data_IF_885520586356
#
_entry.id   IF_885520586356
#
_cell.length_a   1.000
_cell.length_b   1.000
_cell.length_c   1.000
_cell.angle_alpha   90.00
_cell.angle_beta   90.00
_cell.angle_gamma   90.00
#
_symmetry.space_group_name_H-M   'P 1'
#
loop_
_entity.id
_entity.type
_entity.pdbx_description
1 polymer ?
#
# COMPACT_ATOMS: atom_id res chain seq x y z
N UNK A 1 19.14 -68.08 19.74
CA UNK A 1 19.25 -66.77 18.89
C UNK A 1 18.03 -65.79 19.67
N UNK A 2 18.98 -64.45 19.98
CA UNK A 2 18.93 -63.56 21.08
C UNK A 2 18.48 -62.21 19.44
N UNK A 3 16.91 -61.75 19.36
CA UNK A 3 16.78 -60.95 18.35
C UNK A 3 17.21 -59.61 18.81
N UNK A 4 18.46 -58.83 18.49
CA UNK A 4 19.27 -57.83 18.95
C UNK A 4 17.62 -56.49 18.55
N UNK A 5 17.44 -55.47 19.30
CA UNK A 5 16.58 -54.84 19.36
C UNK A 5 17.29 -53.47 19.79
N UNK A 6 18.15 -53.26 19.66
CA UNK A 6 19.38 -52.23 19.85
C UNK A 6 19.78 -51.72 17.88
N UNK A 7 18.90 -51.91 17.16
CA UNK A 7 18.75 -51.18 15.69
C UNK A 7 17.52 -50.02 15.92
N UNK A 8 18.22 -49.01 17.09
CA UNK A 8 17.71 -47.93 16.74
C UNK A 8 17.90 -47.34 15.33
N UNK A 9 16.85 -47.18 14.77
CA UNK A 9 16.66 -46.57 13.36
C UNK A 9 17.00 -45.16 13.93
N UNK A 10 18.33 -44.98 13.59
CA UNK A 10 18.98 -44.03 13.72
C UNK A 10 18.78 -42.97 12.13
N UNK A 11 17.73 -43.01 12.07
CA UNK A 11 16.82 -41.77 10.89
C UNK A 11 17.33 -40.61 11.63
N UNK A 12 18.42 -40.04 12.20
CA UNK A 12 18.44 -38.79 12.35
C UNK A 12 18.32 -37.89 10.73
N UNK A 13 17.39 -37.79 10.99
CA UNK A 13 16.64 -36.68 9.98
C UNK A 13 17.49 -35.24 9.86
N UNK A 14 18.39 -35.65 8.83
CA UNK A 14 19.28 -35.03 8.62
C UNK A 14 18.78 -33.23 8.36
N UNK A 15 19.13 -31.69 8.58
CA UNK A 15 18.53 -30.54 8.72
C UNK A 15 17.29 -30.88 7.52
N UNK A 16 16.32 -30.59 7.69
CA UNK A 16 15.37 -30.52 6.81
C UNK A 16 15.59 -29.27 6.24
N UNK A 17 15.44 -28.87 5.07
CA UNK A 17 15.19 -27.83 4.01
C UNK A 17 14.36 -27.15 4.20
N UNK A 18 14.11 -26.06 5.55
CA UNK A 18 13.24 -25.15 4.70
C UNK A 18 12.23 -24.61 3.49
N UNK A 19 13.15 -24.41 2.37
CA UNK A 19 12.67 -24.13 1.05
C UNK A 19 11.76 -25.75 0.87
N UNK A 20 11.97 -26.59 1.02
CA UNK A 20 11.03 -27.76 0.80
C UNK A 20 9.62 -27.80 1.61
N UNK A 21 10.03 -27.54 2.66
CA UNK A 21 8.46 -27.51 3.59
C UNK A 21 7.73 -25.88 3.29
N UNK A 22 7.89 -24.78 2.27
CA UNK A 22 7.11 -23.88 2.25
C UNK A 22 7.20 -24.32 0.89
N UNK A 23 7.86 -25.12 -0.24
CA UNK A 23 7.50 -25.06 -1.22
C UNK A 23 5.88 -26.44 -1.04
N UNK A 24 6.26 -27.49 -0.29
CA UNK A 24 4.49 -28.46 0.24
C UNK A 24 3.51 -27.81 0.42
N UNK A 25 3.76 -26.74 1.32
CA UNK A 25 3.01 -25.73 2.10
C UNK A 25 2.30 -25.14 1.14
N UNK A 26 2.67 -24.55 0.12
CA UNK A 26 2.54 -23.43 -1.20
C UNK A 26 1.77 -24.69 -1.79
N UNK A 27 1.73 -25.47 -2.19
CA UNK A 27 1.39 -26.78 -3.24
C UNK A 27 -0.10 -26.79 -2.33
N UNK A 28 -0.26 -27.41 -1.29
CA UNK A 28 -1.64 -27.87 -0.41
C UNK A 28 -2.38 -26.59 -0.47
N UNK A 29 -1.88 -25.15 -0.63
CA UNK A 29 -2.59 -24.03 -0.61
C UNK A 29 -2.96 -23.41 -2.00
N UNK A 30 -2.28 -24.39 -3.24
CA UNK A 30 -2.86 -24.07 -4.73
C UNK A 30 -1.95 -22.43 -5.05
N UNK A 31 -1.13 -22.33 -4.09
CA UNK A 31 -0.21 -21.24 -4.19
C UNK A 31 0.85 -21.76 -5.60
N UNK A 32 0.64 -21.92 -6.70
CA UNK A 32 1.51 -23.05 -7.61
C UNK A 32 2.73 -22.32 -7.87
N UNK A 33 2.93 -21.24 -8.06
CA UNK A 33 4.30 -20.19 -8.99
C UNK A 33 4.80 -20.33 -7.69
N UNK A 34 4.31 -20.47 -6.76
CA UNK A 34 5.09 -19.86 -5.24
C UNK A 34 6.00 -21.45 -4.80
N UNK A 35 5.13 -22.38 -4.85
CA UNK A 35 5.39 -23.76 -5.13
C UNK A 35 6.99 -24.06 -6.02
N UNK A 36 6.49 -23.82 -6.77
CA UNK A 36 7.22 -24.40 -8.29
C UNK A 36 8.58 -23.35 -7.77
N UNK A 37 8.76 -22.17 -7.36
CA UNK A 37 9.80 -21.54 -7.06
C UNK A 37 10.67 -21.92 -5.71
N UNK A 38 10.04 -22.21 -4.79
CA UNK A 38 10.41 -22.78 -3.42
C UNK A 38 10.62 -24.14 -3.94
N UNK A 39 10.31 -24.94 -4.75
CA UNK A 39 10.98 -26.40 -5.20
C UNK A 39 12.15 -26.60 -5.91
N UNK A 40 12.58 -25.64 -6.97
CA UNK A 40 13.25 -25.67 -7.36
C UNK A 40 14.82 -24.87 -6.78
N UNK A 41 14.53 -24.22 -5.48
CA UNK A 41 15.71 -23.82 -4.78
C UNK A 41 15.97 -24.77 -4.09
N UNK A 42 14.94 -25.36 -3.36
CA UNK A 42 15.26 -26.81 -2.74
C UNK A 42 15.94 -28.51 -3.44
N UNK A 43 15.89 -28.01 -4.92
CA UNK A 43 16.71 -28.95 -5.80
C UNK A 43 18.43 -28.74 -5.49
N UNK A 44 18.33 -27.29 -5.39
CA UNK A 44 20.00 -26.80 -5.39
C UNK A 44 20.79 -27.32 -4.38
N UNK A 45 19.91 -28.46 -3.34
CA UNK A 45 20.98 -28.69 -2.31
C UNK A 45 20.74 -30.47 -2.79
N UNK A 46 21.59 -31.10 -2.55
CA UNK A 46 21.93 -32.65 -3.43
C UNK A 46 20.94 -33.86 -2.18
N UNK A 47 20.50 -32.95 -1.15
CA UNK A 47 19.91 -33.93 -0.09
C UNK A 47 17.96 -34.15 0.27
N UNK A 48 17.81 -33.81 -1.26
CA UNK A 48 16.06 -33.31 -1.52
C UNK A 48 15.92 -33.62 -2.14
N UNK A 49 16.02 -34.51 -4.04
CA UNK A 49 15.47 -34.78 -4.90
C UNK A 49 14.13 -35.52 -4.91
N UNK A 50 13.83 -36.49 -3.80
CA UNK A 50 12.63 -37.27 -4.47
C UNK A 50 11.65 -36.10 -4.12
N UNK A 51 11.06 -35.24 -3.23
CA UNK A 51 10.45 -34.57 -2.70
C UNK A 51 9.84 -33.18 -4.23
N UNK A 52 10.81 -33.18 -4.49
CA UNK A 52 10.76 -32.14 -5.37
C UNK A 52 10.13 -32.55 -6.78
N UNK A 53 10.93 -34.08 -7.21
CA UNK A 53 10.28 -34.49 -8.10
C UNK A 53 8.12 -35.15 -7.91
N UNK A 54 8.05 -35.46 -6.70
CA UNK A 54 6.85 -34.81 -6.79
C UNK A 54 5.96 -33.99 -6.27
N UNK A 55 6.24 -32.77 -6.26
CA UNK A 55 6.35 -31.35 -6.40
C UNK A 55 5.93 -31.09 -8.03
N UNK A 56 6.43 -31.40 -8.21
CA UNK A 56 6.99 -31.23 -9.79
C UNK A 56 5.98 -32.02 -10.72
N UNK A 57 5.57 -33.47 -10.15
CA UNK A 57 4.45 -34.29 -10.85
C UNK A 57 2.95 -33.93 -10.13
N UNK A 58 3.21 -33.19 -9.64
CA UNK A 58 1.82 -32.71 -8.78
C UNK A 58 1.28 -31.21 -9.33
N UNK A 59 2.21 -30.84 -9.61
CA UNK A 59 2.63 -29.25 -10.37
C UNK A 59 2.12 -29.88 -11.58
N UNK A 60 2.70 -31.08 -12.75
CA UNK A 60 1.67 -30.79 -13.90
C UNK A 60 0.40 -31.37 -14.14
N UNK A 61 0.19 -32.45 -13.52
CA UNK A 61 -1.14 -32.62 -12.86
C UNK A 61 -2.36 -31.77 -12.84
N UNK A 62 -2.11 -30.61 -12.46
CA UNK A 62 -3.26 -29.03 -11.99
C UNK A 62 -2.86 -28.42 -12.99
N UNK A 63 -2.05 -28.11 -13.71
CA UNK A 63 -2.27 -27.51 -14.98
C UNK A 63 -2.89 -27.79 -16.21
N UNK A 64 -2.70 -29.29 -16.12
CA UNK A 64 -3.31 -30.25 -17.11
C UNK A 64 -5.20 -30.19 -16.33
N UNK A 65 -5.43 -29.96 -15.06
CA UNK A 65 -7.48 -30.06 -14.89
C UNK A 65 -7.38 -28.35 -15.53
N UNK A 66 -6.72 -27.40 -14.91
CA UNK A 66 -6.45 -25.74 -15.07
C UNK A 66 -7.07 -25.51 -16.87
N UNK A 67 -6.05 -26.23 -17.95
CA UNK A 67 -6.08 -26.37 -18.83
C UNK A 67 -7.69 -26.87 -19.76
N UNK A 68 -7.71 -27.92 -18.78
CA UNK A 68 -8.85 -28.72 -19.86
C UNK A 68 -10.32 -28.01 -18.57
N UNK A 69 -10.23 -27.19 -17.69
CA UNK A 69 -11.46 -26.40 -17.39
C UNK A 69 -11.34 -24.80 -17.98
N UNK A 70 -10.53 -24.54 -18.51
CA UNK A 70 -10.46 -23.02 -19.65
C UNK A 70 -10.58 -23.58 -20.83
N UNK A 71 -10.50 -24.79 -21.54
CA UNK A 71 -10.67 -25.35 -23.06
C UNK A 71 -11.91 -25.90 -22.55
N UNK A 72 -12.45 -26.30 -21.87
CA UNK A 72 -13.65 -27.18 -21.61
C UNK A 72 -14.76 -26.72 -21.44
N UNK A 73 -14.80 -25.14 -20.96
CA UNK A 73 -15.74 -24.17 -20.57
C UNK A 73 -15.54 -23.14 -21.49
N UNK A 74 -14.62 -23.11 -22.63
CA UNK A 74 -15.27 -22.49 -23.29
C UNK A 74 -15.79 -22.19 -24.66
N UNK A 75 -16.71 -23.54 -24.74
CA UNK A 75 -17.82 -23.64 -25.55
C UNK A 75 -19.04 -23.10 -25.18
N UNK A 76 -19.23 -22.30 -24.38
CA UNK A 76 -20.59 -21.60 -23.72
C UNK A 76 -20.64 -20.24 -24.30
N UNK A 77 -20.05 -19.66 -25.13
CA UNK A 77 -20.20 -18.22 -25.78
C UNK A 77 -21.96 -18.26 -25.84
N UNK A 78 -22.86 -17.08 -25.38
CA UNK A 78 -23.99 -16.42 -25.63
C UNK A 78 -23.29 -15.51 -26.48
N UNK A 79 -23.20 -15.57 -27.73
CA UNK A 79 -23.58 -14.46 -28.68
C UNK A 79 -24.96 -13.52 -28.68
N UNK A 80 -24.84 -12.47 -29.32
CA UNK A 80 -26.16 -11.43 -28.80
C UNK A 80 -26.01 -10.45 -27.96
N UNK A 81 -25.85 -8.95 -27.88
CA UNK A 81 -26.21 -8.14 -28.81
C UNK A 81 -25.47 -7.19 -28.66
N UNK A 82 -24.82 -6.60 -29.66
CA UNK A 82 -24.67 -5.43 -29.96
C UNK A 82 -25.89 -4.36 -30.16
N UNK A 83 -25.72 -3.43 -29.22
CA UNK A 83 -26.33 -1.96 -29.30
C UNK A 83 -25.61 -1.19 -29.58
N UNK A 84 -25.04 -0.68 -31.03
CA UNK A 84 -25.00 0.62 -31.22
C UNK A 84 -25.92 1.90 -30.91
N UNK A 85 -25.65 2.33 -29.93
CA UNK A 85 -25.83 3.58 -29.37
C UNK A 85 -24.89 4.85 -30.23
N UNK A 86 -25.51 5.13 -31.47
CA UNK A 86 -25.60 6.72 -31.48
C UNK A 86 -24.75 7.83 -30.83
N UNK A 87 -23.26 8.01 -31.46
CA UNK A 87 -22.36 8.96 -31.33
C UNK A 87 -23.88 10.30 -31.39
N UNK A 88 -24.32 10.42 -30.48
CA UNK A 88 -24.64 12.72 -30.48
C UNK A 88 -23.33 13.09 -30.09
N UNK A 89 -22.83 13.83 -30.69
CA UNK A 89 -21.84 14.96 -30.52
C UNK A 89 -22.30 15.72 -29.45
N UNK A 90 -21.74 15.73 -28.28
CA UNK A 90 -21.84 16.79 -27.42
C UNK A 90 -21.04 18.52 -27.36
N UNK A 91 -21.74 18.99 -28.01
CA UNK A 91 -21.79 20.49 -28.10
C UNK A 91 -21.16 21.42 -26.94
N UNK A 92 -20.10 21.73 -27.07
CA UNK A 92 -19.55 22.72 -26.09
C UNK A 92 -20.15 23.87 -25.95
N UNK A 93 -21.14 24.44 -24.46
CA UNK A 93 -21.33 25.28 -24.67
C UNK A 93 -19.70 26.30 -24.68
N UNK A 94 -20.15 28.01 -25.53
CA UNK A 94 -19.19 28.94 -25.39
C UNK A 94 -18.59 29.64 -24.34
N UNK A 95 -17.48 30.26 -24.12
CA UNK A 95 -17.12 30.52 -23.36
C UNK A 95 -17.30 31.87 -23.37
N UNK A 96 -17.96 32.02 -21.52
CA UNK A 96 -18.55 33.53 -21.12
C UNK A 96 -17.07 34.29 -20.52
N UNK A 97 -16.50 35.13 -21.06
CA UNK A 97 -16.02 35.92 -20.63
C UNK A 97 -17.00 36.72 -19.40
N UNK A 98 -16.36 36.76 -18.30
CA UNK A 98 -16.87 37.35 -17.25
C UNK A 98 -16.29 38.83 -16.77
N UNK A 99 -16.89 39.84 -17.93
CA UNK A 99 -16.15 41.21 -17.74
C UNK A 99 -17.27 41.99 -16.38
N UNK A 100 -16.30 42.10 -15.35
CA UNK A 100 -17.21 42.97 -14.12
C UNK A 100 -16.96 44.09 -14.82
N UNK A 101 -17.98 45.00 -15.07
CA UNK A 101 -17.92 47.19 -14.60
C UNK A 101 -17.63 47.78 -13.09
N UNK A 102 -16.41 48.27 -13.70
CA UNK A 102 -16.07 48.93 -12.26
C UNK A 102 -17.22 49.84 -12.69
N UNK A 103 -17.78 50.27 -11.60
CA UNK A 103 -18.76 51.16 -11.23
C UNK A 103 -17.52 51.74 -9.76
N UNK A 104 -16.92 52.89 -10.42
CA UNK A 104 -16.68 53.81 -9.06
C UNK A 104 -17.89 54.96 -8.73
N UNK A 105 -18.37 54.91 -7.67
CA UNK A 105 -19.08 56.13 -6.60
C UNK A 105 -18.17 56.72 -5.27
N UNK A 106 -17.50 57.49 -5.30
CA UNK A 106 -16.85 57.97 -4.11
C UNK A 106 -18.30 58.52 -3.09
N UNK A 107 -18.36 58.26 -1.79
CA UNK A 107 -18.73 59.15 -0.72
C UNK A 107 -18.93 58.50 0.18
N UNK A 108 -18.63 59.25 1.57
CA UNK A 108 -17.82 60.17 2.51
C UNK A 108 -16.69 59.52 3.52
N UNK A 109 -16.14 60.14 3.97
CA UNK A 109 -15.08 59.85 5.29
C UNK A 109 -16.05 59.44 6.78
N UNK A 110 -15.96 58.18 7.15
CA UNK A 110 -16.72 57.93 8.21
C UNK A 110 -15.64 57.35 9.06
N UNK A 111 -15.59 58.42 10.25
CA UNK A 111 -14.54 58.37 11.19
C UNK A 111 -14.44 57.38 12.05
N UNK A 112 -12.88 57.32 12.31
CA UNK A 112 -12.01 56.14 14.09
C UNK A 112 -13.10 55.42 14.51
N UNK A 113 -13.73 54.52 14.48
CA UNK A 113 -13.75 53.55 16.03
C UNK A 113 -13.12 52.48 15.77
N UNK A 114 -12.03 52.53 16.09
CA UNK A 114 -10.92 51.01 16.48
C UNK A 114 -12.00 50.22 17.25
N UNK A 115 -12.70 49.01 17.01
CA UNK A 115 -12.90 48.20 17.63
C UNK A 115 -12.19 46.92 17.21
N UNK A 116 -10.64 46.69 18.05
CA UNK A 116 -9.96 46.00 18.01
C UNK A 116 -10.75 44.70 18.31
N UNK A 117 -11.46 43.66 17.72
CA UNK A 117 -11.91 42.53 17.68
C UNK A 117 -10.32 41.78 17.15
N UNK A 118 -9.03 41.76 18.05
CA UNK A 118 -8.43 40.77 17.72
C UNK A 118 -8.51 39.44 17.64
N UNK A 119 -8.82 39.18 16.49
CA UNK A 119 -8.73 37.91 16.16
C UNK A 119 -7.40 37.35 16.32
N UNK A 120 -7.51 36.13 17.41
CA UNK A 120 -5.97 35.54 17.77
C UNK A 120 -5.88 34.96 16.51
N UNK A 121 -4.68 35.30 15.89
CA UNK A 121 -3.79 35.12 14.77
C UNK A 121 -3.33 34.10 15.11
N UNK A 122 -3.65 32.41 15.02
CA UNK A 122 -3.13 31.12 15.27
C UNK A 122 -1.92 31.37 14.59
N UNK A 123 -0.53 31.87 15.21
CA UNK A 123 0.26 31.58 14.71
C UNK A 123 0.94 29.85 14.37
N UNK A 124 0.87 29.92 12.93
CA UNK A 124 0.92 28.90 12.65
C UNK A 124 1.95 28.37 12.42
N UNK A 125 2.74 26.85 12.80
CA UNK A 125 3.95 26.66 12.87
C UNK A 125 5.08 27.13 12.07
N UNK A 126 6.27 27.25 12.76
CA UNK A 126 7.25 27.39 11.75
C UNK A 126 8.44 26.28 11.67
N UNK A 127 8.96 26.01 10.72
CA UNK A 127 10.05 25.26 10.52
C UNK A 127 10.97 25.16 11.78
N UNK A 128 11.61 24.35 12.69
CA UNK A 128 12.01 24.36 13.47
C UNK A 128 12.01 24.58 14.95
N UNK A 129 10.18 25.19 14.73
CA UNK A 129 9.84 25.66 16.32
C UNK A 129 9.29 24.46 17.27
N UNK A 130 9.36 25.20 18.40
CA UNK A 130 8.80 24.01 20.01
C UNK A 130 7.28 23.66 18.88
N UNK A 131 7.03 22.09 19.78
CA UNK A 131 5.60 21.36 19.27
C UNK A 131 5.53 20.34 20.57
N UNK A 132 4.32 20.37 20.74
CA UNK A 132 3.91 19.19 21.57
C UNK A 132 3.55 17.40 20.91
N UNK A 133 4.31 16.73 20.96
CA UNK A 133 4.16 15.70 20.32
C UNK A 133 3.04 15.00 20.60
N UNK A 134 2.54 15.43 22.09
CA UNK A 134 1.33 14.43 22.79
C UNK A 134 -0.05 14.75 21.67
N UNK A 135 -0.40 16.42 21.86
CA UNK A 135 -1.34 17.14 20.99
C UNK A 135 -1.39 17.16 19.48
N UNK A 136 -0.19 17.62 19.25
CA UNK A 136 0.32 18.26 17.37
C UNK A 136 1.07 17.00 17.26
N UNK A 137 0.51 15.91 16.58
CA UNK A 137 1.93 15.47 15.65
C UNK A 137 2.08 15.89 13.89
N UNK A 138 1.20 16.52 13.76
CA UNK A 138 1.26 16.86 12.12
C UNK A 138 0.34 18.18 12.02
N UNK A 139 1.04 19.55 11.47
CA UNK A 139 0.38 20.63 11.18
C UNK A 139 0.92 21.27 9.61
N UNK A 140 0.39 22.37 9.13
CA UNK A 140 1.26 23.15 7.88
C UNK A 140 1.32 24.22 8.42
N UNK A 141 2.78 24.50 8.11
CA UNK A 141 3.15 25.90 7.79
C UNK A 141 2.64 26.59 7.35
N UNK A 142 2.76 28.02 7.33
CA UNK A 142 2.27 29.42 6.40
C UNK A 142 2.69 29.59 5.40
N UNK A 143 3.17 28.89 4.71
CA UNK A 143 3.97 28.11 3.35
C UNK A 143 3.33 27.34 3.14
N UNK A 144 2.39 26.45 3.14
CA UNK A 144 1.68 25.07 2.83
C UNK A 144 2.94 23.96 3.09
N UNK A 145 3.84 24.15 3.42
CA UNK A 145 4.93 23.06 3.97
C UNK A 145 4.21 22.14 5.35
N UNK A 146 4.30 20.68 4.42
CA UNK A 146 3.80 20.00 6.10
C UNK A 146 4.90 19.72 7.17
N UNK A 147 4.18 19.87 7.98
CA UNK A 147 5.61 19.71 9.29
C UNK A 147 4.92 18.26 10.37
N UNK A 148 5.79 17.47 10.68
CA UNK A 148 6.17 17.03 11.79
C UNK A 148 6.67 17.19 13.00
N UNK A 149 5.93 16.96 13.97
CA UNK A 149 6.78 17.39 15.10
C UNK A 149 7.67 16.29 16.07
N UNK A 150 8.80 16.28 16.12
CA UNK A 150 9.13 15.01 16.74
C UNK A 150 10.44 15.46 17.00
N UNK A 151 11.14 14.63 17.86
CA UNK A 151 12.48 15.24 18.70
C UNK A 151 13.59 15.36 17.55
N UNK A 152 13.61 14.57 16.23
CA UNK A 152 15.03 14.99 15.23
C UNK A 152 15.93 14.90 15.98
N UNK A 153 16.32 13.67 17.20
CA UNK A 153 18.21 13.90 17.42
C UNK A 153 18.13 14.37 18.66
N UNK A 154 17.20 15.53 18.72
CA UNK A 154 17.45 16.65 20.37
C UNK A 154 16.19 16.06 21.53
N UNK A 155 16.47 16.54 22.59
CA UNK A 155 15.80 16.22 23.54
C UNK A 155 14.80 17.32 24.13
N UNK A 156 14.33 17.76 22.88
CA UNK A 156 12.78 18.82 22.76
C UNK A 156 12.66 18.30 21.20
N UNK A 157 10.89 18.56 21.25
CA UNK A 157 10.09 18.03 20.34
C UNK A 157 9.94 19.67 19.29
N UNK A 158 10.37 19.03 18.39
CA UNK A 158 10.32 20.52 16.84
C UNK A 158 9.28 20.73 15.69
N UNK A 159 8.86 21.43 15.19
CA UNK A 159 8.66 20.78 13.64
C UNK A 159 9.67 20.86 12.56
N UNK A 160 9.58 19.63 12.14
CA UNK A 160 10.35 19.54 10.85
C UNK A 160 9.41 19.36 9.90
N UNK A 161 10.02 19.80 8.46
CA UNK A 161 9.54 19.15 7.51
C UNK A 161 9.12 17.77 6.89
N UNK A 162 8.13 18.04 6.71
CA UNK A 162 7.61 15.71 6.33
C UNK A 162 7.22 16.34 4.56
N UNK A 163 7.17 14.55 4.46
CA UNK A 163 6.27 14.42 3.15
C UNK A 163 4.67 14.46 3.40
N UNK A 164 4.66 15.14 1.94
CA UNK A 164 2.51 15.49 2.23
C UNK A 164 1.38 14.01 2.74
N UNK A 165 0.52 14.67 3.59
CA UNK A 165 -0.12 13.59 4.11
C UNK A 165 -1.00 13.22 2.99
N UNK A 166 -1.21 12.01 2.36
CA UNK A 166 -2.12 12.06 0.97
C UNK A 166 -3.64 10.92 1.83
N UNK A 167 -3.45 11.09 3.01
CA UNK A 167 -4.66 9.64 2.93
C UNK A 167 -4.52 9.85 4.97
N UNK A 168 -5.29 10.50 5.58
CA UNK A 168 -6.01 11.09 7.13
C UNK A 168 -6.70 9.72 7.94
N UNK A 169 -6.72 8.29 7.19
CA UNK A 169 -7.61 7.53 7.64
C UNK A 169 -7.23 6.41 6.88
N UNK A 170 -5.75 5.84 6.88
CA UNK A 170 -4.78 4.65 6.49
C UNK A 170 -4.89 4.08 7.67
N UNK A 171 -5.97 2.98 7.15
CA UNK A 171 -5.45 1.00 8.50
C UNK A 171 -4.37 0.85 7.95
N UNK A 172 -3.66 0.07 9.06
CA UNK A 172 -2.55 -1.13 8.75
C UNK A 172 -3.04 -2.05 7.79
N UNK A 173 -2.24 -2.45 6.95
CA UNK A 173 -2.43 -3.62 5.85
C UNK A 173 -3.64 -2.92 5.02
N UNK A 174 -3.81 -2.13 4.79
CA UNK A 174 -4.73 -1.20 3.78
C UNK A 174 -4.05 -1.11 2.70
N UNK A 175 -5.15 -1.12 1.42
CA UNK A 175 -4.10 -1.07 -0.17
C UNK A 175 -3.55 0.67 0.11
N UNK A 176 -2.47 0.99 -0.79
CA UNK A 176 -1.78 2.07 -0.91
C UNK A 176 -1.44 2.37 -2.39
N UNK A 177 -1.32 3.55 -2.98
CA UNK A 177 -0.59 3.62 -4.25
C UNK A 177 0.71 3.70 -4.01
N UNK A 178 1.63 2.89 -4.20
CA UNK A 178 3.36 3.33 -3.76
C UNK A 178 4.19 4.14 -4.89
N UNK A 179 3.57 4.90 -5.51
CA UNK A 179 3.51 5.32 -6.95
C UNK A 179 3.81 6.98 -6.16
N UNK A 180 2.66 7.24 -5.11
CA UNK A 180 2.00 8.19 -4.69
C UNK A 180 3.15 8.54 -3.52
N UNK A 181 3.94 9.66 -3.63
CA UNK A 181 5.26 10.21 -2.73
C UNK A 181 3.97 10.92 -1.64
N UNK A 182 3.88 10.06 -0.55
CA UNK A 182 3.55 10.85 0.97
C UNK A 182 3.36 9.47 2.12
N UNK A 183 2.75 10.17 3.08
CA UNK A 183 2.50 9.46 4.49
C UNK A 183 0.74 9.62 4.76
N UNK A 184 0.46 8.43 5.26
CA UNK A 184 -0.85 8.66 6.18
C UNK A 184 -0.78 8.21 7.42
N UNK A 185 -2.16 9.11 7.97
CA UNK A 185 -2.13 8.88 9.29
C UNK A 185 -3.38 8.09 9.28
N UNK A 186 -3.31 6.82 10.99
CA UNK A 186 -4.50 5.99 10.88
C UNK A 186 -5.06 6.46 11.81
N UNK A 187 -6.67 6.16 12.04
CA UNK A 187 -7.65 7.08 12.98
C UNK A 187 -7.00 6.89 14.39
N UNK A 188 -5.60 6.02 15.16
CA UNK A 188 -5.63 6.68 16.51
C UNK A 188 -4.30 7.40 16.43
N UNK A 189 -3.80 7.96 15.19
CA UNK A 189 -2.77 9.16 15.10
C UNK A 189 -1.61 8.35 14.44
N UNK A 190 -1.14 7.34 14.27
CA UNK A 190 -0.37 7.13 14.03
C UNK A 190 0.33 7.27 12.57
N UNK A 191 1.42 7.47 12.06
CA UNK A 191 2.21 7.72 11.27
C UNK A 191 2.14 6.56 10.36
N UNK A 192 1.77 6.35 8.86
CA UNK A 192 1.72 5.64 7.79
C UNK A 192 2.48 5.68 6.80
N UNK A 193 2.81 4.56 6.04
CA UNK A 193 4.50 4.26 5.13
C UNK A 193 3.16 3.25 4.17
N UNK A 194 3.53 3.66 2.82
CA UNK A 194 2.91 2.94 1.28
C UNK A 194 4.20 1.62 1.36
N UNK A 195 3.92 0.96 1.93
CA UNK A 195 5.24 -0.53 1.95
C UNK A 195 4.89 -1.11 0.19
N UNK A 196 5.80 -0.67 -0.75
CA UNK A 196 5.48 -1.19 -2.27
C UNK A 196 5.24 -2.93 -1.35
N UNK A 197 4.55 -3.71 -2.69
CA UNK A 197 5.05 -5.17 -2.60
C UNK A 197 5.65 -5.69 -3.23
N UNK A 198 6.41 -5.04 -4.51
CA UNK A 198 7.12 -5.63 -5.67
C UNK A 198 7.00 -4.44 -6.67
N UNK A 199 8.01 -4.80 -7.67
CA UNK A 199 7.76 -3.99 -9.02
C UNK A 199 6.84 -4.23 -9.41
N UNK A 200 5.42 -5.00 -9.61
CA UNK A 200 4.41 -4.91 -10.35
C UNK A 200 3.24 -4.78 -9.57
N UNK A 201 3.23 -5.05 -8.10
CA UNK A 201 2.27 -4.70 -7.50
C UNK A 201 1.82 -3.62 -6.63
N UNK A 202 0.75 -3.58 -5.95
CA UNK A 202 0.50 -2.34 -4.91
C UNK A 202 0.91 -2.03 -3.93
N UNK A 203 0.73 -1.39 -3.19
CA UNK A 203 1.01 -1.09 -1.93
C UNK A 203 0.34 -1.36 -0.57
N UNK A 204 0.70 -1.26 0.62
CA UNK A 204 -0.15 -1.89 1.64
C UNK A 204 0.45 -0.64 2.70
N UNK A 205 -0.58 -0.18 3.84
CA UNK A 205 0.28 0.91 4.24
C UNK A 205 0.51 0.13 5.67
N UNK A 206 1.73 0.48 6.12
CA UNK A 206 2.12 -0.38 7.23
C UNK A 206 2.28 1.25 8.52
N UNK A 207 2.45 1.29 9.88
CA UNK A 207 2.68 1.68 10.26
C UNK A 207 4.50 1.96 10.56
N UNK A 208 4.50 3.25 10.89
CA UNK A 208 6.14 3.98 10.86
C UNK A 208 6.71 3.35 12.11
N UNK A 209 8.20 3.52 11.98
CA UNK A 209 9.30 3.01 13.32
C UNK A 209 9.07 4.48 14.28
#
# INVERSE_FOLDING_TARGET
MTVDLTKGDDRTAGPVNPYAVISLVAALLGLFPVAIVFGILAFWRPAGRGIAIAGLAIGVVELLVVATLLYGFGSLTPSDSASSETLTPYSLPATAIFTVPSTTTPLPPAETTADSTEVPIVSQPEVNGPCDPSTDNHDTSADGTFLKCTYAGSTSARWVQSAPIIDNNAEAGSACDPIVRGIAVSPEGFDMFCVSDGAEGGGYWSPGP
#
